data_IF_751443099792
#
_entry.id   IF_751443099792
#
_cell.length_a   1.000
_cell.length_b   1.000
_cell.length_c   1.000
_cell.angle_alpha   90.00
_cell.angle_beta   90.00
_cell.angle_gamma   90.00
#
_symmetry.space_group_name_H-M   'P 1'
#
loop_
_entity.id
_entity.type
_entity.pdbx_description
1 polymer ?
#
# COMPACT_ATOMS: atom_id res chain seq x y z
N UNK A 1 -28.99 5.05 50.79
CA UNK A 1 -27.44 6.08 50.47
C UNK A 1 -26.96 4.25 50.35
N UNK A 2 -27.26 3.32 49.24
CA UNK A 2 -27.39 1.93 49.59
C UNK A 2 -25.67 1.91 48.01
N UNK A 3 -24.50 1.58 48.18
CA UNK A 3 -23.56 1.96 47.47
C UNK A 3 -23.75 0.19 46.90
N UNK A 4 -24.17 0.59 45.66
CA UNK A 4 -24.18 -0.68 44.30
C UNK A 4 -22.82 -0.53 43.94
N UNK A 5 -21.62 -1.57 44.85
CA UNK A 5 -20.55 -2.12 44.68
C UNK A 5 -20.86 -3.37 43.93
N UNK A 6 -21.07 -3.51 42.96
CA UNK A 6 -21.00 -4.61 42.17
C UNK A 6 -19.24 -5.45 41.67
N UNK A 7 -18.94 -6.37 42.16
CA UNK A 7 -17.50 -6.49 42.25
C UNK A 7 -17.64 -6.75 40.58
N UNK A 8 -16.50 -5.75 40.36
CA UNK A 8 -16.03 -5.60 38.58
C UNK A 8 -15.12 -6.85 38.36
N UNK A 9 -16.17 -7.41 38.04
CA UNK A 9 -15.89 -8.94 36.87
C UNK A 9 -14.45 -8.83 36.21
N UNK A 10 -13.33 -8.90 36.87
CA UNK A 10 -12.19 -8.85 36.39
C UNK A 10 -11.98 -9.73 34.91
N UNK A 11 -12.63 -10.87 34.98
CA UNK A 11 -13.08 -12.04 33.75
C UNK A 11 -13.47 -11.51 32.86
N UNK A 12 -14.66 -10.90 33.05
CA UNK A 12 -15.04 -10.01 31.93
C UNK A 12 -14.58 -9.05 30.54
N UNK A 13 -13.89 -8.07 32.03
CA UNK A 13 -13.01 -6.97 31.06
C UNK A 13 -11.91 -7.38 30.50
N UNK A 14 -10.91 -8.61 31.03
CA UNK A 14 -9.95 -9.33 30.61
C UNK A 14 -10.74 -10.05 29.09
N UNK A 15 -11.84 -10.18 28.96
CA UNK A 15 -12.30 -10.97 27.87
C UNK A 15 -12.31 -9.70 26.68
N UNK A 16 -13.36 -8.81 27.55
CA UNK A 16 -13.40 -7.70 26.56
C UNK A 16 -12.10 -7.20 25.77
N UNK A 17 -11.11 -7.34 26.21
CA UNK A 17 -9.79 -6.44 26.13
C UNK A 17 -9.14 -7.55 25.02
N UNK A 18 -9.32 -8.67 25.40
CA UNK A 18 -9.08 -9.59 24.61
C UNK A 18 -9.58 -9.57 22.72
N UNK A 19 -10.93 -9.53 23.19
CA UNK A 19 -11.94 -9.15 21.85
C UNK A 19 -11.14 -7.93 21.20
N UNK A 20 -11.06 -6.65 21.86
CA UNK A 20 -10.32 -5.74 21.49
C UNK A 20 -9.03 -5.67 20.87
N UNK A 21 -7.86 -7.19 21.38
CA UNK A 21 -7.14 -6.93 20.26
C UNK A 21 -6.98 -7.85 19.38
N UNK A 22 -7.83 -8.81 19.32
CA UNK A 22 -8.08 -9.54 18.53
C UNK A 22 -8.85 -8.86 17.08
N UNK A 23 -10.02 -7.95 17.21
CA UNK A 23 -10.35 -7.03 16.06
C UNK A 23 -9.35 -5.95 15.82
N UNK A 24 -8.82 -5.64 16.58
CA UNK A 24 -7.36 -4.39 16.37
C UNK A 24 -6.43 -5.49 15.33
N UNK A 25 -5.95 -6.32 15.37
CA UNK A 25 -5.38 -7.08 14.93
C UNK A 25 -5.63 -7.95 13.40
N UNK A 26 -6.90 -7.88 13.17
CA UNK A 26 -7.57 -8.23 11.60
C UNK A 26 -7.95 -6.93 11.35
N UNK A 27 -7.99 -5.88 11.75
CA UNK A 27 -8.05 -4.50 10.74
C UNK A 27 -6.39 -4.38 10.74
N UNK A 28 -5.52 -4.71 11.07
CA UNK A 28 -4.28 -4.72 10.71
C UNK A 28 -3.58 -5.04 9.50
N UNK A 29 -4.18 -6.75 10.07
CA UNK A 29 -4.08 -7.37 8.36
C UNK A 29 -5.04 -6.89 7.25
N UNK A 30 -6.27 -6.83 7.34
CA UNK A 30 -6.62 -6.25 6.16
C UNK A 30 -6.15 -4.82 5.72
N UNK A 31 -5.58 -3.91 6.91
CA UNK A 31 -4.91 -2.68 6.14
C UNK A 31 -3.81 -3.51 5.59
N UNK A 32 -2.34 -4.31 5.76
CA UNK A 32 -1.46 -4.71 5.78
C UNK A 32 -1.73 -5.53 3.91
N UNK A 33 -3.24 -6.00 3.87
CA UNK A 33 -3.05 -6.73 2.88
C UNK A 33 -3.85 -5.86 1.46
N UNK A 34 -4.71 -4.78 1.73
CA UNK A 34 -4.65 -3.74 1.08
C UNK A 34 -3.14 -2.57 0.46
N UNK A 35 -2.53 -2.65 1.69
CA UNK A 35 -1.28 -1.89 1.24
C UNK A 35 -0.05 -2.91 0.78
N UNK A 36 -0.23 -4.17 0.52
CA UNK A 36 0.63 -4.97 -0.64
C UNK A 36 1.76 -5.31 0.43
N UNK A 37 2.04 -5.95 1.62
CA UNK A 37 2.94 -6.35 2.11
C UNK A 37 3.34 -7.58 1.80
N UNK A 38 2.20 -8.14 1.00
CA UNK A 38 2.72 -9.79 0.56
C UNK A 38 3.41 -9.82 -0.67
N UNK A 39 2.87 -8.68 -1.19
CA UNK A 39 3.40 -8.35 -2.88
C UNK A 39 4.76 -7.52 -3.06
N UNK A 40 4.99 -7.17 -1.75
CA UNK A 40 6.87 -6.57 -1.81
C UNK A 40 7.94 -7.25 -2.24
N UNK A 41 7.50 -8.79 -1.49
CA UNK A 41 8.68 -9.43 -1.71
C UNK A 41 8.52 -9.65 -3.36
N UNK A 42 7.55 -10.08 -4.15
CA UNK A 42 7.12 -10.82 -5.38
C UNK A 42 7.80 -9.79 -6.65
N UNK A 43 7.20 -8.24 -5.94
CA UNK A 43 7.74 -7.35 -6.95
C UNK A 43 9.46 -7.26 -6.57
N UNK A 44 9.71 -7.32 -5.76
CA UNK A 44 11.12 -7.35 -6.07
C UNK A 44 12.10 -7.85 -6.47
N UNK A 45 11.05 -9.38 -6.56
CA UNK A 45 12.07 -10.08 -7.47
C UNK A 45 11.68 -9.94 -8.92
N UNK A 46 10.37 -9.74 -9.31
CA UNK A 46 10.18 -9.36 -10.25
C UNK A 46 11.15 -8.33 -10.90
N UNK A 47 11.19 -6.90 -10.46
CA UNK A 47 11.86 -6.07 -10.53
C UNK A 47 13.66 -6.63 -11.05
N UNK A 48 13.89 -7.10 -9.90
CA UNK A 48 15.79 -8.11 -10.11
C UNK A 48 15.56 -9.02 -11.26
N UNK A 49 14.78 -9.55 -11.70
CA UNK A 49 14.61 -10.71 -12.94
C UNK A 49 14.40 -9.47 -14.44
N UNK A 50 13.44 -8.54 -13.96
CA UNK A 50 13.77 -7.74 -15.27
C UNK A 50 14.55 -6.76 -15.77
N UNK A 51 15.75 -6.30 -14.39
CA UNK A 51 17.01 -5.62 -14.25
C UNK A 51 17.93 -6.83 -14.89
N UNK A 52 18.08 -8.07 -14.68
CA UNK A 52 18.77 -8.69 -14.95
C UNK A 52 18.48 -9.33 -16.57
N UNK A 53 17.42 -9.51 -17.37
CA UNK A 53 16.76 -9.68 -18.46
C UNK A 53 17.54 -8.07 -19.41
N UNK A 54 17.14 -7.03 -18.63
CA UNK A 54 18.02 -5.55 -19.42
C UNK A 54 18.90 -6.01 -19.86
N UNK A 55 19.80 -5.79 -18.86
CA UNK A 55 21.85 -6.22 -18.75
C UNK A 55 21.85 -7.18 -20.09
N UNK A 56 20.96 -8.47 -20.14
CA UNK A 56 21.57 -9.49 -20.96
C UNK A 56 21.18 -9.04 -22.22
N UNK A 57 19.98 -8.11 -22.50
CA UNK A 57 19.74 -7.75 -23.83
C UNK A 57 20.71 -6.85 -24.20
N UNK A 58 20.93 -5.61 -23.29
CA UNK A 58 22.01 -5.01 -23.81
C UNK A 58 23.20 -5.34 -23.69
N UNK A 59 23.97 -6.16 -23.00
CA UNK A 59 25.39 -6.98 -23.10
C UNK A 59 25.32 -7.58 -24.56
N UNK A 60 23.98 -8.35 -25.15
CA UNK A 60 24.18 -9.20 -26.02
C UNK A 60 24.45 -8.24 -27.80
N UNK A 61 23.47 -7.04 -26.94
CA UNK A 61 23.49 -5.92 -28.44
C UNK A 61 24.97 -6.13 -28.32
N UNK A 62 25.69 -5.36 -27.46
CA UNK A 62 27.02 -4.93 -26.98
C UNK A 62 28.11 -6.08 -27.64
N UNK A 63 28.34 -7.64 -27.39
CA UNK A 63 28.48 -8.60 -27.78
C UNK A 63 28.50 -8.90 -29.43
N UNK A 64 27.60 -8.48 -29.99
CA UNK A 64 26.98 -8.72 -30.84
C UNK A 64 27.58 -7.95 -32.02
N UNK A 65 27.76 -6.43 -31.65
CA UNK A 65 28.26 -5.18 -32.27
C UNK A 65 30.30 -6.12 -32.00
N UNK A 66 30.36 -6.05 -30.91
CA UNK A 66 32.11 -6.42 -30.84
C UNK A 66 32.61 -7.15 -31.54
N UNK A 67 32.09 -8.10 -31.63
CA UNK A 67 32.89 -9.63 -32.35
C UNK A 67 32.11 -9.78 -33.51
N UNK A 68 31.19 -9.08 -34.24
CA UNK A 68 30.56 -9.04 -35.69
C UNK A 68 30.18 -10.21 -35.92
N UNK A 69 29.09 -11.08 -34.80
CA UNK A 69 28.72 -12.06 -35.08
C UNK A 69 27.21 -11.37 -36.18
N UNK A 70 26.87 -12.13 -36.93
CA UNK A 70 26.16 -12.24 -38.08
C UNK A 70 24.70 -12.83 -38.20
N UNK A 71 23.91 -12.45 -36.97
CA UNK A 71 22.74 -12.94 -36.82
C UNK A 71 21.70 -12.03 -37.80
N UNK A 72 21.12 -12.88 -38.34
CA UNK A 72 20.12 -12.01 -39.06
C UNK A 72 19.52 -11.13 -38.63
N UNK A 73 19.24 -10.57 -37.58
CA UNK A 73 18.28 -9.35 -36.80
C UNK A 73 18.90 -8.37 -37.35
N UNK A 74 17.60 -7.22 -37.58
CA UNK A 74 18.33 -5.66 -37.61
C UNK A 74 19.28 -5.24 -36.67
N UNK A 75 19.85 -4.43 -36.84
CA UNK A 75 21.04 -4.08 -35.93
C UNK A 75 20.48 -3.03 -34.84
N UNK A 76 19.21 -2.72 -34.65
CA UNK A 76 18.32 -1.79 -33.72
C UNK A 76 17.92 -2.54 -32.95
N UNK A 77 17.02 -3.83 -33.51
CA UNK A 77 15.80 -4.69 -32.62
C UNK A 77 15.83 -4.85 -31.51
N UNK A 78 17.49 -4.78 -30.67
CA UNK A 78 17.43 -5.27 -29.37
C UNK A 78 17.13 -4.08 -28.43
N UNK A 79 17.63 -2.83 -28.96
CA UNK A 79 17.26 -1.71 -28.41
C UNK A 79 15.51 -1.11 -28.49
N UNK A 80 15.29 -0.80 -29.48
CA UNK A 80 13.84 -0.98 -29.63
C UNK A 80 12.88 -1.85 -28.31
N UNK A 81 13.19 -3.27 -28.69
CA UNK A 81 12.73 -4.14 -27.60
C UNK A 81 13.03 -3.58 -26.33
N UNK A 82 14.05 -3.22 -25.80
CA UNK A 82 14.41 -2.46 -24.72
C UNK A 82 13.54 -1.55 -24.30
N UNK A 83 12.99 -0.40 -24.98
CA UNK A 83 13.06 0.63 -24.95
C UNK A 83 11.20 0.29 -24.57
N UNK A 84 10.70 -0.47 -25.24
CA UNK A 84 9.63 -0.89 -25.24
C UNK A 84 9.23 -1.81 -24.31
N UNK A 85 10.05 -3.06 -23.41
CA UNK A 85 9.70 -3.69 -22.55
C UNK A 85 9.89 -2.61 -21.22
N UNK A 86 10.89 -1.40 -21.02
CA UNK A 86 11.03 -0.34 -19.74
C UNK A 86 9.27 0.70 -20.14
N UNK A 87 9.27 0.80 -21.42
CA UNK A 87 7.65 1.63 -21.29
C UNK A 87 6.75 0.58 -20.71
N UNK A 88 6.28 -0.80 -20.73
CA UNK A 88 5.27 -1.55 -20.53
C UNK A 88 5.18 -1.55 -18.90
N UNK A 89 6.98 -2.04 -18.56
CA UNK A 89 6.79 -1.76 -17.02
C UNK A 89 6.44 -0.75 -16.36
N UNK A 90 6.84 0.33 -16.68
CA UNK A 90 6.44 2.26 -16.21
C UNK A 90 4.89 1.75 -16.57
N UNK A 91 3.94 1.81 -16.74
CA UNK A 91 2.77 1.56 -16.91
C UNK A 91 2.31 0.21 -16.16
N UNK A 92 2.53 -0.51 -16.48
CA UNK A 92 2.22 -1.77 -15.52
C UNK A 92 2.65 -1.23 -13.51
N UNK A 93 3.68 -0.53 -13.46
CA UNK A 93 3.89 -0.14 -12.04
C UNK A 93 2.87 1.24 -11.62
N UNK A 94 2.81 2.06 -12.77
CA UNK A 94 1.46 3.02 -12.14
C UNK A 94 0.05 2.24 -12.15
N UNK A 95 -0.18 1.32 -12.99
CA UNK A 95 -1.51 0.43 -12.72
C UNK A 95 -1.64 -0.22 -11.34
N UNK A 96 -0.30 -0.70 -11.09
CA UNK A 96 -0.15 -1.44 -9.48
C UNK A 96 -0.55 -0.45 -8.18
N UNK A 97 -0.17 0.95 -8.51
CA UNK A 97 -0.04 1.64 -7.45
C UNK A 97 -1.65 2.41 -7.32
N UNK A 98 -2.00 2.30 -7.84
CA UNK A 98 -3.47 2.89 -7.99
C UNK A 98 -4.95 2.23 -6.92
N UNK A 99 -4.45 0.97 -5.89
CA UNK A 99 -5.20 0.25 -5.10
C UNK A 99 -4.68 1.09 -3.90
N UNK A 100 -3.81 1.35 -4.03
CA UNK A 100 -3.47 1.51 -2.54
C UNK A 100 -3.77 2.91 -2.15
N UNK A 101 -3.30 3.71 -3.27
CA UNK A 101 -3.70 5.33 -3.33
C UNK A 101 -5.07 5.24 -3.42
N UNK A 102 -6.10 4.46 -3.86
CA UNK A 102 -7.76 4.53 -3.12
C UNK A 102 -8.11 4.41 -2.09
N UNK A 103 -7.14 3.74 -1.87
CA UNK A 103 -7.63 3.12 -0.36
C UNK A 103 -7.21 4.27 0.62
N UNK A 104 -5.91 4.38 0.55
CA UNK A 104 -4.96 5.80 1.33
C UNK A 104 -6.20 7.30 1.34
N UNK A 105 -6.56 7.45 -0.05
CA UNK A 105 -7.97 8.28 -0.63
C UNK A 105 -9.35 8.12 0.25
N UNK A 106 -9.61 7.08 0.63
CA UNK A 106 -11.14 6.45 1.61
C UNK A 106 -10.70 6.46 3.14
N UNK A 107 -9.36 6.30 3.33
CA UNK A 107 -9.32 6.59 5.06
C UNK A 107 -9.00 7.70 5.15
N UNK A 108 -8.22 8.50 4.25
CA UNK A 108 -8.46 10.28 4.95
C UNK A 108 -9.90 11.19 4.62
N UNK A 109 -10.53 10.46 4.10
CA UNK A 109 -11.30 10.71 3.32
C UNK A 109 -12.47 10.61 5.12
N UNK A 110 -12.30 9.23 5.19
CA UNK A 110 -12.90 8.61 6.48
C UNK A 110 -12.45 9.73 7.85
N UNK A 111 -11.40 9.79 7.46
CA UNK A 111 -10.94 11.00 9.18
C UNK A 111 -11.63 12.61 9.14
N UNK A 112 -11.02 12.88 7.39
CA UNK A 112 -11.62 14.00 7.59
C UNK A 112 -13.27 14.23 7.80
N UNK A 113 -13.89 13.56 7.69
CA UNK A 113 -15.34 13.49 7.77
C UNK A 113 -15.63 14.01 9.13
N UNK A 114 -14.93 12.52 10.14
CA UNK A 114 -15.07 12.55 11.57
C UNK A 114 -14.54 13.73 12.34
N UNK A 115 -13.55 14.07 11.67
CA UNK A 115 -12.67 15.19 12.16
C UNK A 115 -13.50 16.59 12.21
N UNK A 116 -14.44 16.54 10.94
CA UNK A 116 -15.01 17.81 10.73
C UNK A 116 -16.68 17.78 11.11
N UNK A 117 -17.04 16.36 12.03
CA UNK A 117 -18.09 16.63 12.70
C UNK A 117 -17.80 16.73 14.10
N UNK A 118 -17.06 16.19 15.00
CA UNK A 118 -15.97 16.33 16.19
C UNK A 118 -15.86 18.54 16.36
N UNK A 119 -15.36 18.96 15.32
CA UNK A 119 -15.26 20.09 15.06
C UNK A 119 -16.43 21.15 15.20
N UNK A 120 -17.53 20.83 14.54
CA UNK A 120 -19.03 20.53 14.92
C UNK A 120 -19.69 20.77 16.47
N UNK A 121 -19.63 19.62 17.03
CA UNK A 121 -19.44 19.51 18.00
C UNK A 121 -19.53 20.36 19.02
N UNK A 122 -17.80 20.37 19.13
CA UNK A 122 -16.86 21.37 20.29
C UNK A 122 -17.43 22.68 19.87
N UNK A 123 -17.56 22.72 19.28
CA UNK A 123 -18.08 24.34 18.80
C UNK A 123 -19.63 24.68 19.37
N UNK A 124 -20.68 23.76 18.90
CA UNK A 124 -22.09 23.42 19.70
C UNK A 124 -21.94 23.28 21.54
N UNK A 125 -20.67 22.64 21.72
CA UNK A 125 -20.37 22.84 23.51
C UNK A 125 -19.74 24.28 23.83
N UNK A 126 -19.01 24.94 22.77
CA UNK A 126 -18.58 26.57 23.08
C UNK A 126 -19.55 27.62 23.00
N UNK A 127 -20.81 27.12 22.16
CA UNK A 127 -22.04 28.38 22.20
C UNK A 127 -22.77 28.23 23.31
N UNK A 128 -22.96 26.61 23.69
CA UNK A 128 -24.00 26.63 25.19
C UNK A 128 -22.93 26.83 26.18
N UNK A 129 -21.69 26.79 26.25
CA UNK A 129 -21.37 27.56 27.42
C UNK A 129 -21.08 29.10 27.73
N UNK A 130 -20.96 29.85 26.23
CA UNK A 130 -20.98 31.00 26.21
C UNK A 130 -22.26 31.87 26.36
N UNK A 131 -23.65 31.02 25.90
CA UNK A 131 -24.40 31.72 26.24
C UNK A 131 -25.31 31.08 27.79
N UNK A 132 -24.21 31.27 28.99
CA UNK A 132 -24.65 31.19 29.95
C UNK A 132 -24.26 32.26 30.57
#
# INVERSE_FOLDING_TARGET
MSEDTTPVDHSALMEELEQFRKEKERIRLLVGQIGGVESQRRDYLINIGFVIVMVLLFAFDLVRHVFHIQIPLPPMFSLELSVLLVSVKIIWMIHKGAKVEHFQFWVLNSIEFRLNDLSKHIRKIDEKLSAK
#
